data_IF_772252474042
#
_entry.id   IF_772252474042
#
_cell.length_a   1.000
_cell.length_b   1.000
_cell.length_c   1.000
_cell.angle_alpha   90.00
_cell.angle_beta   90.00
_cell.angle_gamma   90.00
#
_symmetry.space_group_name_H-M   'P 1'
#
loop_
_entity.id
_entity.type
_entity.pdbx_description
1 polymer ?
#
# COMPACT_ATOMS: atom_id res chain seq x y z
N UNK A 1 -16.43 -25.09 -25.92
CA UNK A 1 -16.39 -24.55 -24.96
C UNK A 1 -14.97 -25.19 -24.22
N UNK A 2 -13.62 -24.34 -24.26
CA UNK A 2 -12.60 -24.84 -23.95
C UNK A 2 -11.95 -23.84 -23.17
N UNK A 3 -11.15 -24.20 -21.66
CA UNK A 3 -10.80 -23.21 -21.13
C UNK A 3 -10.29 -22.56 -21.12
N UNK A 4 -10.01 -21.24 -21.26
CA UNK A 4 -9.42 -20.35 -21.54
C UNK A 4 -7.66 -20.64 -20.71
N UNK A 5 -6.89 -20.79 -21.35
CA UNK A 5 -5.35 -20.71 -20.85
C UNK A 5 -5.09 -18.94 -21.39
N UNK A 6 -5.42 -18.14 -20.21
CA UNK A 6 -4.60 -17.01 -19.76
C UNK A 6 -3.25 -16.96 -19.95
N UNK A 7 -2.61 -16.45 -21.15
CA UNK A 7 -1.36 -16.41 -21.66
C UNK A 7 -1.20 -15.40 -20.52
N UNK A 8 -0.02 -15.66 -19.65
CA UNK A 8 0.84 -15.15 -18.82
C UNK A 8 2.14 -15.14 -19.49
N UNK A 9 2.34 -13.77 -20.10
CA UNK A 9 3.58 -12.86 -20.50
C UNK A 9 4.20 -12.08 -19.24
N UNK A 10 5.14 -12.99 -18.82
CA UNK A 10 5.90 -12.32 -17.88
C UNK A 10 7.55 -12.06 -18.41
N UNK A 11 7.85 -10.69 -18.52
CA UNK A 11 9.62 -10.86 -18.75
C UNK A 11 10.01 -10.06 -17.34
N UNK A 12 9.41 -10.54 -16.55
CA UNK A 12 10.19 -10.04 -14.35
C UNK A 12 10.10 -11.11 -14.23
N UNK A 13 11.04 -11.23 -13.62
CA UNK A 13 11.11 -12.69 -12.89
C UNK A 13 10.12 -12.61 -11.47
N UNK A 14 9.15 -13.26 -11.46
CA UNK A 14 7.78 -13.46 -10.87
C UNK A 14 8.47 -13.70 -8.86
N UNK A 15 8.80 -13.04 -8.17
CA UNK A 15 8.48 -13.84 -6.71
C UNK A 15 7.25 -15.27 -6.64
N UNK A 16 8.04 -16.43 -6.45
CA UNK A 16 7.05 -16.99 -6.41
C UNK A 16 7.00 -17.04 -5.10
N UNK A 17 5.11 -17.10 -4.25
CA UNK A 17 4.69 -17.54 -3.23
C UNK A 17 3.40 -18.04 -3.10
N UNK A 18 4.24 -19.14 -3.46
CA UNK A 18 2.54 -20.66 -3.68
C UNK A 18 3.10 -21.09 -2.36
N UNK A 19 4.11 -21.30 -1.64
CA UNK A 19 3.77 -21.98 -0.65
C UNK A 19 3.25 -21.41 0.66
N UNK A 20 2.10 -21.10 1.29
CA UNK A 20 1.58 -20.66 2.85
C UNK A 20 2.00 -21.18 3.99
N UNK A 21 3.14 -20.76 4.31
CA UNK A 21 3.56 -21.32 5.47
C UNK A 21 3.10 -21.59 6.66
N UNK A 22 1.21 -20.92 6.87
CA UNK A 22 0.75 -20.60 8.02
C UNK A 22 0.00 -22.33 7.92
N UNK A 23 0.04 -22.86 9.61
CA UNK A 23 -1.34 -23.74 10.00
C UNK A 23 -2.39 -23.23 9.97
N UNK A 24 -3.34 -24.21 9.66
CA UNK A 24 -4.64 -23.82 9.66
C UNK A 24 -5.56 -23.75 11.12
N UNK A 25 -5.45 -22.84 11.26
CA UNK A 25 -6.41 -22.63 12.96
C UNK A 25 -8.08 -22.97 12.65
N UNK A 26 -8.55 -23.67 13.49
CA UNK A 26 -9.72 -24.12 13.58
C UNK A 26 -10.45 -22.74 14.21
N UNK A 27 -11.71 -22.42 14.55
CA UNK A 27 -12.75 -21.62 15.28
C UNK A 27 -12.51 -21.14 16.77
N UNK A 28 -12.21 -22.46 17.18
CA UNK A 28 -11.62 -22.11 19.07
C UNK A 28 -10.25 -21.85 18.88
N UNK A 29 -9.39 -22.02 18.09
CA UNK A 29 -8.26 -21.95 18.37
C UNK A 29 -7.85 -20.18 17.78
N UNK A 30 -8.53 -19.99 16.83
CA UNK A 30 -8.61 -18.20 16.23
C UNK A 30 -8.99 -17.76 17.36
N UNK A 31 -10.35 -17.93 18.11
CA UNK A 31 -10.97 -16.81 19.37
C UNK A 31 -9.90 -16.86 19.86
N UNK A 32 -9.13 -17.97 20.45
CA UNK A 32 -8.10 -17.94 21.60
C UNK A 32 -6.88 -17.10 21.59
N UNK A 33 -6.38 -17.43 20.13
CA UNK A 33 -5.44 -16.39 19.20
C UNK A 33 -5.72 -14.52 19.45
N UNK A 34 -7.08 -14.48 18.84
CA UNK A 34 -7.67 -12.95 19.20
C UNK A 34 -7.78 -12.95 20.76
N UNK A 35 -8.02 -13.14 21.36
CA UNK A 35 -8.28 -13.13 22.98
C UNK A 35 -6.42 -12.86 23.23
N UNK A 36 -5.61 -13.88 23.43
CA UNK A 36 -4.53 -13.65 23.95
C UNK A 36 -3.69 -11.96 22.86
N UNK A 37 -4.15 -12.20 21.97
CA UNK A 37 -3.62 -10.33 21.22
C UNK A 37 -4.21 -9.38 22.22
N UNK A 38 -5.27 -9.70 22.35
CA UNK A 38 -6.12 -8.25 23.00
C UNK A 38 -5.81 -8.21 24.17
N UNK A 39 -5.55 -9.19 25.12
CA UNK A 39 -4.83 -9.55 26.51
C UNK A 39 -3.64 -8.75 26.74
N UNK A 40 -2.79 -8.99 25.81
CA UNK A 40 -1.24 -8.45 25.23
C UNK A 40 -1.72 -6.92 25.00
N UNK A 41 -1.93 -6.54 24.38
CA UNK A 41 -1.85 -5.45 23.82
C UNK A 41 -2.70 -4.02 24.63
N UNK A 42 -3.51 -4.86 25.43
CA UNK A 42 -4.61 -3.97 26.77
C UNK A 42 -3.84 -4.11 27.86
N UNK A 43 -3.39 -4.79 28.02
CA UNK A 43 -1.88 -4.40 29.17
C UNK A 43 -1.47 -3.74 29.03
N UNK A 44 -0.61 -3.62 27.96
CA UNK A 44 0.68 -2.70 27.48
C UNK A 44 0.06 -1.83 26.79
N UNK A 45 -0.92 -1.00 26.75
CA UNK A 45 -1.76 -0.06 26.52
C UNK A 45 -1.33 1.22 27.60
N UNK A 46 -1.31 2.43 26.99
CA UNK A 46 -0.36 3.14 28.07
C UNK A 46 0.95 2.96 28.59
N UNK A 47 1.49 2.13 28.43
CA UNK A 47 2.74 1.68 29.54
C UNK A 47 3.76 2.72 28.50
N UNK A 48 3.85 3.22 27.13
CA UNK A 48 5.03 3.56 26.02
C UNK A 48 4.10 5.16 25.95
N UNK A 49 5.19 6.22 27.12
CA UNK A 49 5.45 7.49 26.29
C UNK A 49 6.17 7.16 25.13
N UNK A 50 6.25 7.96 24.00
CA UNK A 50 6.19 8.51 22.96
C UNK A 50 7.38 9.24 23.70
N UNK A 51 8.84 9.05 23.40
CA UNK A 51 10.41 9.50 23.61
C UNK A 51 10.66 10.55 22.53
N UNK A 52 11.80 11.15 22.75
CA UNK A 52 12.33 12.07 21.91
C UNK A 52 12.96 10.86 21.10
N UNK A 53 13.52 9.56 21.21
CA UNK A 53 14.41 8.63 20.44
C UNK A 53 12.99 7.82 19.93
N UNK A 54 11.77 7.87 20.15
CA UNK A 54 10.28 6.61 19.48
C UNK A 54 9.60 7.34 19.30
N UNK A 55 8.97 8.21 18.27
CA UNK A 55 7.85 9.04 18.36
C UNK A 55 6.85 8.54 18.21
N UNK A 56 7.10 7.19 18.02
CA UNK A 56 5.69 6.49 18.08
C UNK A 56 5.22 5.77 19.00
N UNK A 57 3.69 4.99 19.46
CA UNK A 57 3.62 3.53 20.14
C UNK A 57 3.77 2.43 19.61
N UNK A 58 4.78 1.68 19.88
CA UNK A 58 4.84 0.48 19.14
C UNK A 58 3.42 -0.87 19.45
N UNK A 59 2.66 -0.25 20.90
CA UNK A 59 1.47 -1.32 21.02
C UNK A 59 0.10 -0.76 20.32
N UNK A 60 0.48 0.51 20.50
CA UNK A 60 -0.73 1.60 19.15
C UNK A 60 -0.49 1.10 17.66
N UNK A 61 0.50 0.78 17.08
CA UNK A 61 1.34 0.28 15.91
C UNK A 61 0.54 -1.13 15.24
N UNK A 62 1.28 -1.61 16.55
CA UNK A 62 0.68 -3.35 16.48
C UNK A 62 -1.00 -3.55 16.00
N UNK A 63 -1.52 -2.77 17.29
CA UNK A 63 -3.22 -2.94 17.65
C UNK A 63 -3.56 -2.25 16.56
N UNK A 64 -3.04 -1.46 16.06
CA UNK A 64 -4.07 -0.60 14.83
C UNK A 64 -3.61 -1.51 13.36
N UNK A 65 -2.66 -1.66 13.21
CA UNK A 65 -2.03 -2.79 12.29
C UNK A 65 -3.01 -4.03 12.27
N UNK A 66 -3.90 -4.57 13.37
CA UNK A 66 -4.19 -5.90 13.29
C UNK A 66 -5.61 -5.26 12.52
N UNK A 67 -6.28 -4.05 13.34
CA UNK A 67 -7.28 -4.07 13.06
C UNK A 67 -7.68 -3.57 12.00
N UNK A 68 -6.70 -3.01 10.95
CA UNK A 68 -7.50 -2.83 9.55
C UNK A 68 -6.51 -3.40 8.80
N UNK A 69 -6.04 -4.56 9.12
CA UNK A 69 -5.87 -5.89 8.21
C UNK A 69 -6.93 -6.42 7.60
N UNK A 70 -7.26 -6.76 6.41
CA UNK A 70 -8.68 -7.47 6.01
C UNK A 70 -8.00 -8.97 5.39
N UNK A 71 -7.32 -9.55 5.93
CA UNK A 71 -6.94 -10.89 5.94
C UNK A 71 -8.63 -11.54 6.53
N UNK A 72 -9.10 -12.02 5.55
CA UNK A 72 -10.24 -13.07 6.18
C UNK A 72 -9.54 -14.56 5.85
N UNK A 73 -8.56 -14.99 6.14
CA UNK A 73 -7.81 -15.84 5.85
C UNK A 73 -7.69 -16.80 7.11
N UNK A 74 -8.43 -17.67 7.41
CA UNK A 74 -9.25 -18.64 8.30
C UNK A 74 -7.58 -19.28 9.03
N UNK A 75 -6.61 -19.06 8.56
CA UNK A 75 -5.16 -19.19 9.11
C UNK A 75 -4.56 -18.61 10.05
N UNK A 76 -5.17 -17.21 10.10
CA UNK A 76 -5.27 -15.81 10.60
C UNK A 76 -3.55 -15.57 10.75
N UNK A 77 -2.89 -15.29 9.89
CA UNK A 77 -1.33 -15.09 9.38
C UNK A 77 -0.48 -13.99 10.72
N UNK A 78 -1.46 -12.96 11.05
CA UNK A 78 -1.16 -11.94 12.06
C UNK A 78 -0.85 -12.49 12.74
N UNK A 79 -1.99 -13.03 13.46
CA UNK A 79 -1.92 -13.59 15.07
C UNK A 79 -0.83 -14.57 15.24
N UNK A 80 -0.78 -15.66 13.92
CA UNK A 80 0.20 -16.39 14.04
C UNK A 80 1.62 -15.76 14.45
N UNK A 81 1.78 -14.78 13.81
CA UNK A 81 3.28 -14.33 13.68
C UNK A 81 3.50 -13.35 14.74
N UNK A 82 2.86 -12.60 15.37
CA UNK A 82 2.78 -11.98 16.63
C UNK A 82 2.75 -12.93 18.02
N UNK A 83 2.04 -13.79 18.01
CA UNK A 83 2.08 -14.88 19.00
C UNK A 83 3.72 -15.46 18.89
N UNK A 84 4.23 -15.93 17.72
CA UNK A 84 5.60 -16.27 17.70
C UNK A 84 6.61 -15.23 17.74
N UNK A 85 6.11 -14.01 17.61
CA UNK A 85 7.18 -12.96 18.43
C UNK A 85 6.74 -12.87 19.57
N UNK A 86 5.86 -13.22 20.43
CA UNK A 86 6.04 -12.87 21.51
C UNK A 86 6.22 -14.10 22.61
N UNK A 87 6.32 -15.27 21.81
CA UNK A 87 6.71 -16.47 22.73
C UNK A 87 5.82 -17.33 23.31
N UNK A 88 4.20 -16.81 22.86
CA UNK A 88 2.76 -17.42 23.55
C UNK A 88 2.17 -18.38 22.68
N UNK A 89 2.16 -19.33 22.79
CA UNK A 89 1.15 -20.39 22.58
C UNK A 89 -0.41 -20.02 21.99
N UNK A 90 -0.91 -20.65 21.48
CA UNK A 90 -2.41 -20.35 21.17
C UNK A 90 -3.29 -20.79 22.62
N UNK A 91 -2.61 -22.04 23.43
CA UNK A 91 -3.39 -22.40 24.09
C UNK A 91 -2.80 -21.86 25.72
N UNK A 92 -1.51 -21.19 26.18
CA UNK A 92 -1.08 -20.43 26.84
C UNK A 92 -1.87 -19.47 27.76
N UNK A 93 -2.29 -19.89 29.54
CA UNK A 93 -2.80 -18.57 29.63
C UNK A 93 -1.74 -17.99 30.21
N UNK A 94 -1.68 -16.45 29.88
CA UNK A 94 -0.85 -15.85 30.35
C UNK A 94 -1.22 -15.09 31.58
N UNK A 95 0.14 -15.34 32.62
CA UNK A 95 0.51 -14.69 33.53
C UNK A 95 1.31 -13.24 34.09
N UNK A 96 0.38 -12.48 34.27
CA UNK A 96 0.71 -11.12 34.18
C UNK A 96 1.04 -10.27 35.21
N UNK A 97 0.90 -11.46 36.12
CA UNK A 97 1.74 -11.27 37.72
C UNK A 97 3.15 -11.46 37.64
N UNK A 98 3.98 -12.92 36.79
CA UNK A 98 4.83 -12.50 36.71
C UNK A 98 6.07 -11.53 35.65
N UNK A 99 6.59 -10.79 36.39
CA UNK A 99 7.45 -9.79 36.06
C UNK A 99 8.31 -10.03 34.99
N UNK A 100 9.11 -11.93 34.69
CA UNK A 100 9.28 -12.16 33.79
C UNK A 100 9.52 -12.73 32.56
N UNK A 101 8.10 -12.95 32.61
CA UNK A 101 6.77 -13.13 31.89
C UNK A 101 6.55 -12.00 30.80
N UNK A 102 6.39 -11.20 31.60
CA UNK A 102 5.64 -9.52 31.43
C UNK A 102 6.85 -8.83 30.16
N UNK A 103 8.00 -8.73 30.88
CA UNK A 103 9.11 -8.53 30.06
C UNK A 103 9.58 -9.24 29.00
N UNK A 104 9.44 -10.31 28.98
CA UNK A 104 9.44 -11.09 27.46
C UNK A 104 8.53 -11.30 26.90
N UNK A 105 6.86 -11.05 26.78
CA UNK A 105 6.10 -10.65 26.47
C UNK A 105 6.37 -8.66 25.73
N UNK A 106 6.65 -8.12 26.52
CA UNK A 106 7.06 -6.91 26.38
C UNK A 106 7.89 -6.57 25.22
N UNK A 107 8.95 -7.48 25.17
CA UNK A 107 10.24 -7.17 24.17
C UNK A 107 9.52 -8.32 23.21
N UNK A 108 9.39 -8.83 22.56
CA UNK A 108 8.36 -9.79 21.79
C UNK A 108 7.82 -8.92 20.73
N UNK A 109 6.86 -7.79 21.34
CA UNK A 109 5.52 -6.95 20.95
C UNK A 109 6.75 -5.90 20.20
N UNK A 110 7.15 -5.55 21.26
CA UNK A 110 8.45 -4.75 21.00
C UNK A 110 9.24 -4.81 19.32
N UNK A 111 9.83 -5.69 19.40
CA UNK A 111 10.60 -6.57 18.64
C UNK A 111 9.50 -6.99 17.11
N UNK A 112 8.30 -7.14 16.92
CA UNK A 112 7.64 -7.18 15.85
C UNK A 112 7.01 -6.21 15.67
N UNK A 113 6.87 -5.10 16.46
CA UNK A 113 6.61 -3.17 15.76
C UNK A 113 7.79 -3.07 14.93
N UNK A 114 8.90 -2.77 15.62
CA UNK A 114 9.97 -3.15 14.98
C UNK A 114 10.14 -3.47 13.65
N UNK A 115 10.19 -4.60 13.86
CA UNK A 115 10.47 -5.71 12.41
C UNK A 115 9.06 -5.26 10.98
N UNK A 116 7.39 -4.81 11.59
CA UNK A 116 6.63 -4.24 10.98
C UNK A 116 7.35 -2.92 10.20
N UNK A 117 7.32 -2.20 11.12
CA UNK A 117 8.35 -0.95 10.62
C UNK A 117 9.06 -0.61 9.81
N UNK A 118 10.45 -1.33 10.32
CA UNK A 118 11.67 -1.27 8.85
C UNK A 118 11.46 -2.36 8.20
N UNK A 119 10.53 -3.32 7.72
CA UNK A 119 10.34 -3.63 6.95
C UNK A 119 9.68 -3.73 5.63
N UNK A 120 8.31 -2.97 6.33
CA UNK A 120 6.87 -2.81 5.59
C UNK A 120 6.65 -0.95 5.48
N UNK A 121 6.49 -0.53 6.63
CA UNK A 121 6.13 1.17 6.81
C UNK A 121 7.12 2.02 6.48
N UNK A 122 8.73 1.71 6.69
CA UNK A 122 9.69 2.47 6.33
C UNK A 122 9.65 2.89 4.80
N UNK A 123 10.16 1.63 4.13
CA UNK A 123 10.16 1.57 2.86
C UNK A 123 9.17 1.93 2.02
N UNK A 124 8.25 1.87 2.12
CA UNK A 124 6.67 2.21 1.54
C UNK A 124 6.73 3.87 1.40
N UNK A 125 7.11 4.53 2.41
CA UNK A 125 6.99 5.49 3.17
C UNK A 125 8.01 6.28 1.95
N UNK A 126 9.18 5.86 2.27
CA UNK A 126 10.42 6.02 1.46
C UNK A 126 10.40 6.05 -0.43
N UNK A 127 9.52 5.10 -0.34
CA UNK A 127 9.45 4.97 -2.22
C UNK A 127 7.88 5.74 -2.49
N UNK A 128 7.15 6.30 -1.70
CA UNK A 128 5.44 6.65 -2.31
C UNK A 128 5.92 8.19 -2.11
N UNK A 129 7.14 8.63 -1.94
CA UNK A 129 7.23 10.55 -2.14
C UNK A 129 7.82 10.18 -3.62
N UNK A 130 8.32 9.44 -4.30
CA UNK A 130 9.05 9.52 -5.78
C UNK A 130 8.14 8.91 -6.48
N UNK A 131 7.61 9.30 -7.30
CA UNK A 131 7.35 8.95 -8.56
C UNK A 131 7.98 8.58 -9.42
N UNK A 132 7.74 7.34 -9.97
CA UNK A 132 9.02 7.02 -11.05
C UNK A 132 9.03 7.68 -12.23
N UNK A 133 9.99 8.65 -12.44
CA UNK A 133 10.33 9.91 -12.96
C UNK A 133 11.18 8.73 -14.07
N UNK A 134 10.88 8.97 -15.27
CA UNK A 134 12.00 8.10 -16.07
C UNK A 134 13.11 9.07 -15.85
N UNK A 135 14.40 7.86 -15.42
CA UNK A 135 15.33 8.69 -14.62
C UNK A 135 16.28 8.88 -16.42
N UNK A 136 16.95 10.11 -15.89
CA UNK A 136 17.62 10.81 -16.88
C UNK A 136 19.03 9.38 -17.34
N UNK A 137 19.60 9.19 -18.51
CA UNK A 137 19.91 8.15 -19.25
C UNK A 137 21.93 7.60 -18.45
N UNK A 138 21.86 7.68 -17.25
CA UNK A 138 23.15 8.63 -16.51
C UNK A 138 23.64 7.56 -15.31
N UNK A 139 22.32 6.93 -14.94
CA UNK A 139 22.89 5.78 -13.74
C UNK A 139 23.45 4.35 -14.25
N UNK A 140 24.43 3.89 -13.67
CA UNK A 140 25.20 2.43 -14.04
C UNK A 140 24.32 1.40 -13.77
N UNK A 141 22.81 1.70 -13.72
CA UNK A 141 21.93 0.80 -12.96
C UNK A 141 21.06 0.74 -14.30
N UNK A 142 21.77 -0.16 -15.89
CA UNK A 142 20.30 -0.20 -17.03
C UNK A 142 19.88 -1.71 -16.51
N UNK A 143 18.22 -1.53 -16.76
CA UNK A 143 17.38 -2.36 -16.64
C UNK A 143 17.76 -2.59 -18.47
N UNK A 144 17.51 -3.67 -19.00
CA UNK A 144 18.20 -4.28 -20.67
C UNK A 144 17.21 -2.56 -21.24
N UNK A 145 17.85 -1.98 -22.21
CA UNK A 145 16.57 -0.89 -22.98
C UNK A 145 15.51 -1.51 -22.98
N UNK A 146 15.32 -2.21 -23.32
CA UNK A 146 13.80 -2.99 -23.61
C UNK A 146 12.69 -2.99 -22.52
N UNK A 147 13.18 -3.55 -20.75
CA UNK A 147 12.53 -3.12 -19.53
C UNK A 147 12.18 -2.34 -19.66
N UNK A 148 13.08 -0.95 -19.44
CA UNK A 148 13.66 0.29 -19.59
C UNK A 148 12.34 1.02 -19.91
N UNK A 149 11.92 0.63 -21.40
CA UNK A 149 11.02 1.25 -22.60
C UNK A 149 9.21 0.34 -22.07
N UNK A 150 9.74 -0.48 -21.95
CA UNK A 150 7.79 -1.46 -21.33
C UNK A 150 7.84 -0.41 -20.29
N UNK A 151 8.44 -0.56 -19.14
CA UNK A 151 8.66 0.31 -17.81
C UNK A 151 7.60 1.51 -17.97
N UNK A 152 8.37 2.38 -19.01
CA UNK A 152 8.21 3.51 -19.02
C UNK A 152 6.47 3.48 -19.77
N UNK A 153 6.32 3.07 -21.02
CA UNK A 153 4.96 2.89 -21.34
C UNK A 153 4.06 2.37 -20.55
N UNK A 154 4.32 1.69 -19.47
CA UNK A 154 3.38 1.09 -18.65
C UNK A 154 2.95 2.42 -17.81
N UNK A 155 4.09 2.93 -17.31
CA UNK A 155 3.86 4.13 -16.52
C UNK A 155 3.07 5.31 -17.22
N UNK A 156 3.44 5.51 -18.70
CA UNK A 156 2.72 6.31 -19.31
C UNK A 156 1.16 5.94 -19.22
N UNK A 157 0.88 4.71 -19.62
CA UNK A 157 -0.59 4.42 -19.77
C UNK A 157 -1.42 4.24 -18.56
N UNK A 158 -0.94 3.58 -17.13
CA UNK A 158 -1.19 4.16 -16.16
C UNK A 158 -2.19 5.52 -15.86
N UNK A 159 -0.88 6.52 -16.15
CA UNK A 159 -0.88 8.29 -16.05
C UNK A 159 -2.75 8.09 -16.61
N UNK A 160 -2.18 8.04 -17.73
CA UNK A 160 -3.22 8.38 -18.70
C UNK A 160 -4.71 7.61 -18.14
N UNK A 161 -4.93 6.45 -17.60
CA UNK A 161 -5.74 5.54 -17.26
C UNK A 161 -6.41 6.41 -16.07
N UNK A 162 -5.54 6.49 -14.97
CA UNK A 162 -5.93 7.36 -13.65
C UNK A 162 -6.44 8.63 -13.64
N UNK A 163 -5.72 9.38 -15.20
CA UNK A 163 -6.46 11.05 -15.35
C UNK A 163 -7.98 10.31 -15.50
N UNK A 164 -8.05 9.90 -16.99
CA UNK A 164 -9.62 9.24 -17.45
C UNK A 164 -10.80 9.52 -16.53
N UNK A 165 -9.91 8.03 -15.59
CA UNK A 165 -10.63 7.53 -13.99
C UNK A 165 -11.55 8.59 -12.93
N UNK A 166 -10.24 9.41 -12.79
CA UNK A 166 -11.05 10.48 -11.83
C UNK A 166 -11.25 11.62 -12.76
N UNK A 167 -11.31 12.00 -14.07
CA UNK A 167 -12.48 12.90 -14.46
C UNK A 167 -11.35 14.17 -14.58
N UNK A 168 -9.99 13.48 -15.02
CA UNK A 168 -8.36 14.96 -15.19
C UNK A 168 -8.58 15.76 -13.79
N UNK A 169 -9.42 15.40 -12.58
CA UNK A 169 -9.34 15.97 -11.83
C UNK A 169 -8.74 15.34 -10.24
N UNK A 170 -7.97 15.94 -9.37
CA UNK A 170 -7.18 15.82 -7.67
C UNK A 170 -8.47 14.90 -7.19
N UNK A 171 -7.94 13.73 -6.84
CA UNK A 171 -9.73 13.20 -5.96
C UNK A 171 -9.57 13.70 -4.71
N UNK A 172 -8.81 14.41 -4.27
CA UNK A 172 -9.31 14.95 -2.67
C UNK A 172 -9.61 16.36 -3.09
N UNK A 173 -9.00 17.32 -3.44
CA UNK A 173 -9.26 18.92 -3.80
C UNK A 173 -9.91 19.24 -5.36
N UNK A 174 -10.26 18.61 -6.09
CA UNK A 174 -11.42 18.51 -7.41
C UNK A 174 -10.55 19.62 -8.59
N UNK A 175 -9.37 19.43 -8.20
CA UNK A 175 -8.38 20.59 -9.02
C UNK A 175 -8.41 20.04 -10.36
N UNK A 176 -9.07 20.52 -11.58
CA UNK A 176 -8.52 19.53 -13.06
C UNK A 176 -7.22 20.16 -13.10
N UNK A 177 -6.62 19.30 -14.20
CA UNK A 177 -5.80 19.21 -14.78
C UNK A 177 -5.29 20.01 -15.63
N UNK A 178 -4.09 20.80 -15.11
CA UNK A 178 -3.73 21.85 -16.46
C UNK A 178 -3.35 21.21 -17.87
N UNK A 179 -2.39 20.78 -17.95
CA UNK A 179 -1.82 19.73 -18.85
C UNK A 179 -3.26 19.93 -20.14
N UNK A 180 -4.34 18.56 -19.77
CA UNK A 180 -5.56 18.18 -20.37
C UNK A 180 -6.29 20.10 -20.30
N UNK A 181 -6.70 20.76 -19.52
CA UNK A 181 -7.16 22.29 -19.67
C UNK A 181 -6.23 22.96 -21.40
N UNK A 182 -4.97 22.98 -21.04
CA UNK A 182 -4.21 23.57 -22.71
C UNK A 182 -4.45 22.64 -23.34
N UNK A 183 -4.75 21.36 -23.44
CA UNK A 183 -4.79 21.05 -24.72
C UNK A 183 -5.97 20.91 -25.22
N UNK A 184 -7.20 21.26 -24.16
CA UNK A 184 -8.78 21.43 -24.89
C UNK A 184 -8.98 22.59 -25.38
N UNK A 185 -7.82 24.07 -24.54
CA UNK A 185 -8.27 25.08 -25.19
C UNK A 185 -7.72 25.36 -26.70
N UNK A 186 -6.45 24.39 -26.82
CA UNK A 186 -5.86 24.01 -27.99
C UNK A 186 -6.42 23.55 -29.36
N UNK A 187 -7.64 22.54 -29.17
CA UNK A 187 -8.34 21.78 -29.59
C UNK A 187 -9.63 22.43 -30.06
N UNK A 188 -10.66 23.17 -29.02
CA UNK A 188 -11.41 23.22 -29.32
C UNK A 188 -11.86 25.17 -29.03
N UNK A 189 -10.47 25.98 -28.92
CA UNK A 189 -10.72 27.64 -28.55
C UNK A 189 -11.01 27.70 -26.95
N UNK A 190 -10.53 28.75 -26.84
CA UNK A 190 -10.96 29.03 -25.19
C UNK A 190 -12.49 29.14 -24.94
N UNK A 191 -13.12 29.62 -26.18
CA UNK A 191 -15.18 29.87 -25.58
C UNK A 191 -15.59 28.45 -25.53
N UNK A 192 -15.06 27.06 -26.30
CA UNK A 192 -15.56 25.81 -26.31
C UNK A 192 -14.83 24.62 -25.67
N UNK A 193 -13.77 24.55 -24.57
CA UNK A 193 -12.94 24.15 -23.79
C UNK A 193 -13.87 23.75 -22.52
N UNK A 194 -14.43 22.69 -22.78
CA UNK A 194 -15.27 22.18 -21.66
C UNK A 194 -14.33 21.28 -20.85
N UNK A 195 -14.89 20.95 -19.52
CA UNK A 195 -14.36 20.28 -18.71
C UNK A 195 -14.98 18.46 -18.85
N UNK A 196 -14.64 17.43 -18.02
CA UNK A 196 -15.33 16.28 -18.00
C UNK A 196 -16.88 16.34 -17.12
N UNK A 197 -17.12 17.32 -16.89
CA UNK A 197 -18.51 17.47 -16.10
C UNK A 197 -19.57 18.42 -17.74
N UNK A 198 -18.81 18.73 -17.97
CA UNK A 198 -19.24 19.75 -19.18
C UNK A 198 -19.53 21.15 -18.80
N UNK A 199 -18.54 21.75 -17.86
CA UNK A 199 -18.27 23.20 -17.63
C UNK A 199 -17.31 23.84 -18.27
N UNK A 200 -17.41 25.34 -19.21
CA UNK A 200 -16.86 25.59 -19.46
C UNK A 200 -15.35 26.51 -18.82
N UNK A 201 -14.24 25.60 -19.42
CA UNK A 201 -13.25 26.11 -18.60
C UNK A 201 -12.50 27.55 -18.57
N UNK A 202 -13.40 28.27 -19.10
CA UNK A 202 -12.71 29.75 -18.99
C UNK A 202 -13.66 30.38 -17.80
N UNK A 203 -15.08 29.89 -17.32
CA UNK A 203 -15.58 30.37 -16.75
C UNK A 203 -15.01 29.50 -14.81
N UNK A 204 -14.54 28.69 -15.03
CA UNK A 204 -13.95 28.23 -13.98
C UNK A 204 -13.41 29.07 -13.31
N UNK A 205 -12.71 28.70 -12.03
CA UNK A 205 -11.84 29.77 -11.15
C UNK A 205 -10.60 28.92 -11.79
N UNK A 206 -9.48 30.13 -11.61
CA UNK A 206 -8.00 29.79 -12.19
C UNK A 206 -7.22 28.89 -10.80
N UNK A 207 -7.92 29.17 -9.34
CA UNK A 207 -7.25 28.09 -8.47
C UNK A 207 -8.05 26.62 -8.65
N UNK A 208 -9.04 26.65 -9.22
CA UNK A 208 -9.90 25.46 -10.02
C UNK A 208 -8.68 24.60 -10.64
N UNK A 209 -7.30 24.93 -10.95
CA UNK A 209 -6.89 24.06 -11.82
C UNK A 209 -5.03 24.01 -11.25
N UNK A 210 -5.08 22.86 -11.37
CA UNK A 210 -3.76 22.12 -10.75
C UNK A 210 -2.65 21.37 -12.29
N UNK A 211 -1.47 21.40 -11.67
CA UNK A 211 -0.71 20.36 -11.77
C UNK A 211 -1.09 18.98 -11.33
N UNK A 212 -1.49 17.62 -12.15
CA UNK A 212 -1.81 16.57 -11.52
C UNK A 212 -0.77 15.60 -11.46
N UNK A 213 -0.37 14.67 -10.69
CA UNK A 213 0.57 13.66 -10.72
C UNK A 213 -0.33 12.09 -10.28
N UNK A 214 0.03 11.15 -10.71
CA UNK A 214 -0.45 9.87 -10.43
C UNK A 214 0.57 8.96 -9.25
N UNK A 215 -0.13 9.08 -8.55
CA UNK A 215 0.75 8.15 -7.19
C UNK A 215 -0.01 6.99 -6.95
N UNK A 216 1.05 5.72 -6.74
CA UNK A 216 1.09 4.15 -6.23
C UNK A 216 0.47 4.31 -4.82
N UNK A 217 -0.33 3.70 -4.83
CA UNK A 217 -1.25 3.46 -3.38
C UNK A 217 0.34 2.33 -2.61
N UNK A 218 0.55 1.31 -3.57
CA UNK A 218 1.51 0.43 -3.07
C UNK A 218 2.57 0.75 -4.55
N UNK A 219 4.03 0.85 -3.61
CA UNK A 219 4.90 1.41 -4.59
C UNK A 219 5.13 0.11 -5.43
N UNK A 220 5.30 0.81 -7.01
CA UNK A 220 6.00 0.21 -8.07
C UNK A 220 7.19 -0.80 -8.21
N UNK A 221 8.31 -0.04 -7.27
CA UNK A 221 9.17 -0.74 -6.64
C UNK A 221 8.97 -1.78 -5.91
N UNK A 222 7.52 -2.28 -5.49
CA UNK A 222 7.70 -3.88 -4.63
C UNK A 222 7.65 -5.42 -5.57
N UNK A 223 7.71 -4.95 -6.68
CA UNK A 223 7.39 -5.95 -7.65
C UNK A 223 8.49 -6.33 -8.37
N UNK A 224 9.51 -5.33 -8.56
CA UNK A 224 10.70 -4.90 -9.38
C UNK A 224 11.59 -5.99 -8.62
N UNK A 225 12.70 -6.95 -9.74
CA UNK A 225 13.90 -7.44 -8.98
C UNK A 225 14.63 -6.66 -9.30
N UNK A 226 16.29 -6.68 -8.41
CA UNK A 226 17.03 -5.82 -8.54
C UNK A 226 18.66 -6.99 -8.83
N UNK A 227 19.60 -6.20 -9.01
CA UNK A 227 20.88 -6.92 -8.68
C UNK A 227 21.85 -6.97 -7.65
N UNK A 228 20.82 -6.28 -6.52
CA UNK A 228 20.67 -6.01 -4.80
C UNK A 228 20.12 -6.90 -4.44
N UNK A 229 20.72 -8.44 -4.34
CA UNK A 229 19.96 -9.81 -3.07
C UNK A 229 19.49 -8.98 -2.31
N UNK A 230 20.15 -7.89 -1.53
CA UNK A 230 19.58 -7.46 0.26
C UNK A 230 18.50 -6.79 -0.06
N UNK A 231 18.25 -5.95 -1.00
CA UNK A 231 17.14 -5.10 -1.69
C UNK A 231 15.76 -6.30 -2.29
N UNK A 232 16.44 -7.34 -3.14
CA UNK A 232 15.16 -8.33 -3.48
C UNK A 232 14.59 -8.72 -1.83
N UNK A 233 15.31 -9.38 -1.06
CA UNK A 233 15.45 -9.89 0.14
C UNK A 233 14.54 -8.75 0.88
N UNK A 234 14.56 -7.67 1.02
CA UNK A 234 13.94 -6.48 1.90
C UNK A 234 12.15 -6.32 1.00
N UNK A 235 12.44 -6.65 -0.45
CA UNK A 235 10.81 -6.25 -1.23
C UNK A 235 10.37 -8.22 -0.91
N UNK A 236 11.07 -9.12 -1.05
CA UNK A 236 10.37 -10.44 -0.51
C UNK A 236 9.33 -10.52 0.71
N UNK A 237 10.38 -9.75 1.90
CA UNK A 237 9.99 -10.09 3.28
C UNK A 237 8.46 -8.64 3.18
N UNK A 238 8.55 -7.46 2.57
CA UNK A 238 7.75 -6.79 2.61
C UNK A 238 6.24 -7.15 2.02
N UNK A 239 6.63 -8.02 0.87
CA UNK A 239 5.07 -9.02 0.14
C UNK A 239 5.33 -9.99 1.30
N UNK A 240 5.72 -10.71 2.07
CA UNK A 240 5.05 -11.80 2.85
C UNK A 240 4.23 -10.73 4.48
N UNK A 241 4.88 -9.62 4.45
CA UNK A 241 4.08 -8.72 5.60
C UNK A 241 2.47 -8.36 5.32
N UNK A 242 2.73 -8.26 3.80
CA UNK A 242 1.58 -7.47 2.65
C UNK A 242 0.17 -8.50 2.63
N UNK A 243 0.97 -9.56 2.44
CA UNK A 243 -0.03 -11.07 2.24
C UNK A 243 -0.55 -11.50 3.99
N UNK A 244 0.45 -11.37 4.78
CA UNK A 244 0.16 -11.44 6.19
C UNK A 244 -1.35 -9.42 6.66
N UNK A 245 -1.50 -9.30 6.00
CA UNK A 245 -2.48 -8.03 6.02
C UNK A 245 -3.62 -8.34 4.98
N UNK A 246 -3.63 -8.55 4.41
CA UNK A 246 -4.62 -9.02 2.87
C UNK A 246 -3.81 -10.12 2.55
N UNK A 247 -4.70 -11.15 2.63
CA UNK A 247 -4.13 -12.95 1.79
C UNK A 247 -4.30 -12.61 0.31
N UNK A 248 -3.01 -12.42 -0.51
CA UNK A 248 -3.39 -12.99 -1.93
C UNK A 248 -3.56 -11.67 -2.52
N UNK A 249 -3.43 -10.40 -2.15
CA UNK A 249 -3.11 -9.10 -2.26
C UNK A 249 -2.07 -9.29 -3.55
N UNK A 250 -0.98 -9.91 -2.85
CA UNK A 250 0.24 -10.17 -3.71
C UNK A 250 0.05 -10.44 -5.25
N UNK A 251 -0.95 -11.83 -5.75
CA UNK A 251 -1.85 -12.06 -6.86
C UNK A 251 -2.68 -10.94 -7.11
N UNK A 252 -2.68 -9.54 -6.83
CA UNK A 252 -3.66 -8.91 -7.16
C UNK A 252 -2.66 -7.54 -7.91
N UNK A 253 -1.40 -7.37 -7.37
CA UNK A 253 -0.40 -6.61 -7.91
C UNK A 253 1.18 -7.18 -8.45
N UNK A 254 0.82 -8.81 -8.87
CA UNK A 254 1.82 -9.48 -9.81
C UNK A 254 2.03 -8.85 -11.35
N UNK A 255 3.75 -8.49 -11.30
CA UNK A 255 3.68 -8.18 -12.60
C UNK A 255 3.17 -7.08 -13.10
N UNK A 256 2.72 -7.28 -14.15
CA UNK A 256 2.17 -5.65 -15.01
C UNK A 256 0.81 -5.03 -14.16
N UNK A 257 0.31 -5.82 -13.34
CA UNK A 257 -0.96 -5.79 -12.33
C UNK A 257 -0.38 -4.37 -11.44
N UNK A 258 0.74 -4.64 -11.05
CA UNK A 258 1.25 -3.47 -10.28
C UNK A 258 1.00 -1.99 -10.63
N UNK A 259 1.07 -1.61 -11.94
CA UNK A 259 0.74 -0.48 -12.84
C UNK A 259 -0.60 -0.52 -13.15
N UNK A 260 -1.54 -1.03 -12.66
CA UNK A 260 -2.78 -0.88 -12.81
C UNK A 260 -3.64 0.27 -11.76
N UNK A 261 -4.77 0.89 -12.93
CA UNK A 261 -5.48 2.23 -11.57
C UNK A 261 -5.98 2.03 -10.78
N UNK A 262 -6.05 0.84 -10.38
CA UNK A 262 -6.74 0.05 -8.97
C UNK A 262 -5.49 0.59 -8.25
N UNK A 263 -4.60 0.17 -8.45
CA UNK A 263 -3.49 0.92 -7.07
C UNK A 263 -2.82 2.27 -7.68
N UNK A 264 -3.61 3.08 -8.04
CA UNK A 264 -3.03 4.42 -8.10
C UNK A 264 -4.43 5.43 -8.10
N UNK A 265 -3.66 6.46 -7.40
CA UNK A 265 -4.67 7.93 -7.22
C UNK A 265 -3.73 8.93 -8.02
N UNK A 266 -4.99 10.00 -8.36
CA UNK A 266 -4.64 11.17 -9.30
C UNK A 266 -4.63 12.66 -8.09
N UNK A 267 -3.59 13.23 -7.93
CA UNK A 267 -3.33 13.89 -7.25
C UNK A 267 -2.35 15.16 -7.33
N UNK A 268 -2.87 16.26 -6.95
CA UNK A 268 -2.41 17.53 -6.94
C UNK A 268 -0.49 17.16 -6.50
N UNK A 269 0.04 17.87 -6.94
CA UNK A 269 1.89 17.63 -6.35
C UNK A 269 2.43 17.59 -4.76
N UNK A 270 1.21 18.65 -4.01
CA UNK A 270 1.62 18.49 -2.32
C UNK A 270 1.11 17.81 -1.93
N UNK A 271 -0.54 17.46 -2.67
CA UNK A 271 -1.31 16.27 -1.66
C UNK A 271 -0.06 15.16 -2.03
N UNK A 272 0.35 14.91 -3.42
CA UNK A 272 1.02 13.06 -3.45
C UNK A 272 2.41 13.38 -2.43
N UNK A 273 2.73 14.47 -2.11
CA UNK A 273 3.75 14.05 -0.94
C UNK A 273 3.30 13.70 -0.01
N UNK A 274 1.73 14.89 0.45
CA UNK A 274 1.42 14.77 1.87
C UNK A 274 0.88 13.02 1.98
N UNK A 275 0.73 12.31 1.05
CA UNK A 275 0.00 11.17 0.90
C UNK A 275 1.22 9.84 1.16
N UNK A 276 2.25 10.14 0.08
CA UNK A 276 3.48 9.66 0.37
C UNK A 276 4.33 9.43 1.50
N UNK A 277 4.33 10.58 2.53
CA UNK A 277 4.48 11.13 3.50
C UNK A 277 3.82 10.06 5.26
N UNK A 278 2.79 9.81 4.73
CA UNK A 278 1.74 8.74 5.29
C UNK A 278 0.74 10.40 6.48
N UNK A 279 0.87 11.53 6.11
CA UNK A 279 -0.08 12.61 6.53
C UNK A 279 -1.51 12.70 6.47
N UNK A 280 -1.86 12.13 4.99
CA UNK A 280 -3.41 11.77 4.40
C UNK A 280 -3.38 10.53 4.01
N UNK A 281 -4.62 9.80 4.06
CA UNK A 281 -4.95 8.42 3.71
C UNK A 281 -6.32 8.52 3.52
N UNK A 282 -6.83 7.15 2.94
CA UNK A 282 -8.07 7.28 2.93
C UNK A 282 -9.14 6.38 3.37
N UNK A 283 -10.34 6.41 3.77
CA UNK A 283 -10.52 5.18 4.57
C UNK A 283 -11.68 4.60 3.22
N UNK A 284 -11.92 3.22 3.34
CA UNK A 284 -13.43 2.61 2.43
C UNK A 284 -14.71 3.09 3.15
N UNK A 285 -15.39 3.69 1.73
CA UNK A 285 -16.81 3.94 2.03
C UNK A 285 -17.07 2.71 2.19
N UNK A 286 -18.46 2.41 3.42
CA UNK A 286 -19.13 1.32 3.35
C UNK A 286 -20.14 1.34 2.14
N UNK A 287 -20.09 -0.23 0.80
CA UNK A 287 -20.33 -0.45 0.28
C UNK A 287 -22.09 -0.26 0.47
N UNK A 288 -22.81 1.33 0.52
CA UNK A 288 -24.13 1.37 0.56
C UNK A 288 -24.65 0.55 -1.10
N UNK A 289 -25.73 -0.75 -1.23
CA UNK A 289 -25.57 -1.60 -1.98
C UNK A 289 -26.55 -0.78 -3.38
N UNK A 290 -26.21 0.78 -3.33
CA UNK A 290 -26.26 0.94 -4.66
C UNK A 290 -24.97 2.29 -5.05
N UNK A 291 -24.31 1.91 -6.15
CA UNK A 291 -23.28 2.08 -6.98
C UNK A 291 -23.65 3.86 -6.68
N UNK A 292 -21.98 4.24 -5.68
CA UNK A 292 -21.39 5.52 -6.02
C UNK A 292 -20.76 5.98 -5.48
N UNK A 293 -19.35 6.49 -6.00
CA UNK A 293 -18.47 7.44 -5.99
C UNK A 293 -17.43 7.46 -4.68
N UNK A 294 -15.98 6.97 -4.96
CA UNK A 294 -15.35 7.69 -4.05
C UNK A 294 -15.25 9.46 -4.45
N UNK A 295 -15.44 9.98 -3.00
CA UNK A 295 -15.82 11.51 -2.99
C UNK A 295 -14.28 11.99 -2.37
#
# INVERSE_FOLDING_TARGET
MGPHRRHRTSLEGDIDLSESTWRPLNPVERGKAKAAFYDIVNHFDGSSNPTTEKPYSRTKLVRLTYEYSLSDDPRCPFLQEFLRFVNISIDDSINFDDKATVDEIRSGLNSFADFLLNNFFLPLKASAIKTPQPSPAGSSQAPSRHSALESRERVASLRRDCLIRDRHRCVISRNFDLIEADRRYENSGDDFALDDEGQLLIDQDPDSFAELEVAHILPHSLNTTTANPELNKSKAIALEILDMFDNGIVYLIGGPDIDRPLNALTLRIDLHRQFGSFKISFEAMQKSSYWSCWR
#
